data_IF_230008405882
#
_entry.id   IF_230008405882
#
_cell.length_a   1.000
_cell.length_b   1.000
_cell.length_c   1.000
_cell.angle_alpha   90.00
_cell.angle_beta   90.00
_cell.angle_gamma   90.00
#
_symmetry.space_group_name_H-M   'P 1'
#
loop_
_entity.id
_entity.type
_entity.pdbx_description
1 polymer ?
#
# COMPACT_ATOMS: atom_id res chain seq x y z
N UNK A 1 11.92 19.36 20.67
CA UNK A 1 12.35 18.11 21.19
C UNK A 1 10.86 17.09 19.96
N UNK A 2 9.43 17.84 19.98
CA UNK A 2 8.62 17.43 19.54
C UNK A 2 8.62 18.15 17.90
N UNK A 3 9.24 19.11 17.54
CA UNK A 3 9.48 18.93 16.43
C UNK A 3 10.39 17.73 15.65
N UNK A 4 11.51 17.79 16.07
CA UNK A 4 12.47 16.02 15.79
C UNK A 4 11.53 14.99 15.72
N UNK A 5 10.51 14.57 16.75
CA UNK A 5 9.88 13.44 16.15
C UNK A 5 9.10 13.24 14.82
N UNK A 6 8.37 14.64 14.99
CA UNK A 6 7.84 15.07 14.09
C UNK A 6 8.05 14.43 12.05
N UNK A 7 9.61 14.80 12.07
CA UNK A 7 10.31 14.76 11.20
C UNK A 7 11.36 13.10 11.05
N UNK A 8 11.38 12.56 11.85
CA UNK A 8 11.80 11.10 12.39
C UNK A 8 10.93 10.37 11.61
N UNK A 9 9.17 10.49 12.35
CA UNK A 9 8.14 9.71 11.30
C UNK A 9 7.96 9.37 9.74
N UNK A 10 8.81 10.74 9.28
CA UNK A 10 8.43 11.11 7.69
C UNK A 10 9.10 10.17 6.61
N UNK A 11 10.48 10.42 7.29
CA UNK A 11 11.71 10.13 6.38
C UNK A 11 12.03 8.60 6.44
N UNK A 12 12.41 8.04 7.63
CA UNK A 12 13.44 7.52 8.67
C UNK A 12 13.04 5.79 8.85
N UNK A 13 11.17 5.88 8.60
CA UNK A 13 10.91 4.51 8.90
C UNK A 13 10.41 3.85 7.35
N UNK A 14 10.45 4.31 6.31
CA UNK A 14 10.38 4.17 4.87
C UNK A 14 11.26 2.53 4.36
N UNK A 15 10.75 1.54 3.97
CA UNK A 15 11.55 0.66 3.67
C UNK A 15 12.67 0.81 2.43
N UNK A 16 12.19 2.07 1.18
CA UNK A 16 13.14 2.83 0.95
C UNK A 16 14.26 3.52 1.35
N UNK A 17 14.31 3.46 2.86
CA UNK A 17 15.82 3.65 3.03
C UNK A 17 16.69 2.86 3.41
N UNK A 18 16.21 1.51 3.21
CA UNK A 18 16.90 0.22 3.19
C UNK A 18 17.05 -0.10 1.66
N UNK A 19 17.39 0.11 0.30
CA UNK A 19 17.55 -0.50 -0.36
C UNK A 19 18.22 -1.43 -0.40
N UNK A 20 18.87 -2.35 -0.22
CA UNK A 20 19.56 -3.36 -0.14
C UNK A 20 18.81 -4.67 0.05
N UNK A 21 17.94 -4.56 1.11
CA UNK A 21 17.26 -5.18 1.87
C UNK A 21 15.96 -5.60 1.54
N UNK A 22 15.65 -4.04 0.97
CA UNK A 22 14.18 -4.20 0.13
C UNK A 22 14.18 -5.02 -1.10
N UNK A 23 15.40 -4.65 -1.96
CA UNK A 23 15.61 -5.64 -2.97
C UNK A 23 16.04 -6.93 -2.74
N UNK A 24 16.38 -7.29 -1.88
CA UNK A 24 16.85 -8.76 -1.10
C UNK A 24 15.15 -9.52 -1.13
N UNK A 25 14.66 -8.66 -0.29
CA UNK A 25 12.86 -9.34 0.17
C UNK A 25 12.52 -9.59 -1.45
N UNK A 26 12.31 -8.43 -2.07
CA UNK A 26 11.58 -8.63 -3.54
C UNK A 26 12.09 -9.75 -4.63
N UNK A 27 13.68 -9.66 -4.59
CA UNK A 27 14.31 -10.75 -4.87
C UNK A 27 14.04 -12.40 -4.84
N UNK A 28 13.61 -12.34 -3.23
CA UNK A 28 13.26 -13.92 -2.60
C UNK A 28 11.89 -14.23 -3.45
N UNK A 29 11.10 -12.74 -2.94
CA UNK A 29 9.67 -13.34 -3.71
C UNK A 29 9.23 -13.86 -4.53
N UNK A 30 10.29 -13.15 -5.93
CA UNK A 30 10.50 -13.55 -7.12
C UNK A 30 11.45 -15.31 -7.41
N UNK A 31 12.50 -15.25 -6.93
CA UNK A 31 13.11 -16.40 -6.77
C UNK A 31 11.86 -17.71 -6.57
N UNK A 32 11.25 -17.33 -5.25
CA UNK A 32 10.54 -18.61 -4.94
C UNK A 32 8.95 -18.32 -5.50
N UNK A 33 9.05 -17.78 -6.29
CA UNK A 33 7.33 -17.42 -7.41
C UNK A 33 6.51 -17.09 -6.29
N UNK A 34 6.53 -16.65 -5.16
CA UNK A 34 5.09 -16.46 -4.42
C UNK A 34 4.20 -15.72 -5.13
N UNK A 35 3.09 -15.94 -5.52
CA UNK A 35 2.38 -14.85 -6.35
C UNK A 35 1.04 -14.83 -4.87
N UNK A 36 0.27 -13.65 -5.59
CA UNK A 36 -0.48 -13.20 -4.57
C UNK A 36 -0.46 -12.02 -3.90
N UNK A 37 0.97 -11.62 -3.80
CA UNK A 37 1.96 -10.57 -3.09
C UNK A 37 0.89 -9.38 -2.81
N UNK A 38 0.64 -8.96 -1.29
CA UNK A 38 0.30 -7.22 -1.10
C UNK A 38 0.83 -6.92 -0.01
N UNK A 39 1.40 -5.60 -0.05
CA UNK A 39 2.05 -5.26 1.18
C UNK A 39 0.96 -4.07 1.70
N UNK A 40 0.88 -4.29 3.23
CA UNK A 40 0.32 -3.39 3.95
C UNK A 40 0.67 -2.95 5.18
N UNK A 41 0.45 -1.65 4.92
CA UNK A 41 1.99 -0.80 5.76
C UNK A 41 0.93 0.37 6.47
N UNK A 42 1.34 1.26 7.50
CA UNK A 42 1.06 2.65 7.95
C UNK A 42 1.78 3.54 8.44
N UNK A 43 1.69 4.18 9.06
CA UNK A 43 3.02 5.16 10.01
C UNK A 43 2.71 6.40 9.07
N UNK A 44 2.77 6.31 8.03
CA UNK A 44 2.44 7.34 7.30
C UNK A 44 1.55 9.14 7.85
N UNK A 45 0.75 8.71 8.47
CA UNK A 45 -0.43 9.45 8.19
C UNK A 45 -1.31 9.87 7.27
N UNK A 46 -1.25 9.26 6.42
CA UNK A 46 -1.96 9.20 5.18
C UNK A 46 -2.22 7.99 4.79
N UNK A 47 -3.45 7.66 3.75
CA UNK A 47 -3.41 6.87 3.18
C UNK A 47 -3.33 6.94 1.49
N UNK A 48 -2.69 5.65 0.57
CA UNK A 48 -2.59 6.09 -0.30
C UNK A 48 -2.08 4.05 -1.35
N UNK A 49 -2.91 3.69 -2.03
CA UNK A 49 -2.20 2.64 -2.40
C UNK A 49 -1.34 2.78 -3.86
N UNK A 50 -0.19 2.04 -3.88
CA UNK A 50 0.46 2.26 -4.69
C UNK A 50 0.63 0.85 -5.79
N UNK A 51 1.47 0.46 -6.88
CA UNK A 51 1.19 -0.30 -7.95
C UNK A 51 2.60 0.15 -8.30
N UNK A 52 3.58 -1.06 -7.92
CA UNK A 52 4.86 -1.43 -8.78
C UNK A 52 4.98 -2.81 -9.88
N UNK A 53 5.18 -2.33 -11.02
CA UNK A 53 5.50 -3.30 -11.89
C UNK A 53 6.97 -2.94 -13.03
N UNK A 54 8.01 -3.73 -12.75
CA UNK A 54 9.09 -3.39 -12.74
C UNK A 54 9.13 -3.99 -14.61
N UNK A 55 8.38 -5.55 -14.69
CA UNK A 55 8.39 -5.78 -15.95
C UNK A 55 7.14 -6.60 -16.38
N UNK A 56 6.91 -6.63 -18.02
CA UNK A 56 5.72 -7.41 -18.02
C UNK A 56 5.54 -8.92 -17.55
N UNK A 57 6.61 -9.28 -17.41
CA UNK A 57 6.44 -11.16 -17.17
C UNK A 57 6.12 -11.25 -15.38
N UNK A 58 6.87 -10.16 -14.67
CA UNK A 58 6.16 -10.45 -13.16
C UNK A 58 4.94 -9.83 -13.22
N UNK A 59 3.68 -10.40 -12.13
CA UNK A 59 2.68 -9.47 -11.96
C UNK A 59 3.40 -7.81 -10.92
N UNK A 60 2.54 -7.27 -10.76
CA UNK A 60 2.21 -5.89 -10.05
C UNK A 60 2.43 -5.85 -8.16
N UNK A 61 3.15 -5.93 -7.72
CA UNK A 61 3.32 -5.80 -6.68
C UNK A 61 2.31 -4.75 -5.93
N UNK A 62 1.35 -4.56 -5.07
CA UNK A 62 0.43 -3.81 -4.48
C UNK A 62 1.03 -3.28 -3.34
N UNK A 63 0.83 -1.83 -2.89
CA UNK A 63 1.34 -1.43 -1.37
C UNK A 63 0.19 -0.52 -1.05
N UNK A 64 -0.57 -1.07 0.19
CA UNK A 64 -1.42 -0.16 1.04
C UNK A 64 -1.21 0.13 2.29
N UNK A 65 -0.50 1.63 2.02
CA UNK A 65 -0.48 2.42 3.32
C UNK A 65 -1.63 2.99 3.70
N UNK A 66 -2.33 2.69 5.02
CA UNK A 66 -3.37 3.02 5.66
C UNK A 66 -3.44 3.79 6.59
N UNK A 67 -3.89 4.77 7.22
CA UNK A 67 -3.18 5.54 8.12
C UNK A 67 -3.56 6.97 8.28
N UNK A 68 -3.99 7.56 9.08
CA UNK A 68 -3.98 7.77 10.52
C UNK A 68 -5.56 7.36 11.21
N UNK A 69 -5.71 6.65 12.17
CA UNK A 69 -7.53 6.34 12.38
C UNK A 69 -7.67 7.72 13.18
N UNK A 70 -6.82 8.43 14.30
CA UNK A 70 -7.06 9.01 15.08
C UNK A 70 -5.54 9.98 15.34
N UNK A 71 -4.53 9.74 15.23
CA UNK A 71 -3.24 10.96 14.76
C UNK A 71 -3.48 12.15 13.80
N UNK A 72 -2.63 12.90 13.62
CA UNK A 72 -2.60 13.90 12.84
C UNK A 72 -2.21 13.74 11.56
N UNK A 73 -2.96 14.01 10.42
CA UNK A 73 -2.94 13.51 9.17
C UNK A 73 -1.71 14.61 9.08
N UNK A 74 -1.02 13.79 7.63
CA UNK A 74 -0.14 14.25 6.93
C UNK A 74 -1.16 14.41 5.19
N UNK A 75 -0.15 15.54 4.98
CA UNK A 75 -0.31 16.53 3.65
C UNK A 75 0.71 16.21 2.48
N UNK A 76 1.49 15.52 2.73
CA UNK A 76 2.30 15.31 1.90
C UNK A 76 1.98 13.92 0.96
N UNK A 77 1.98 14.11 -0.35
CA UNK A 77 1.03 13.29 -0.94
C UNK A 77 2.34 12.55 -1.73
N UNK A 78 3.29 12.12 -1.05
CA UNK A 78 4.73 11.55 -2.03
C UNK A 78 4.66 11.63 -3.18
N UNK A 79 5.15 13.26 -3.51
CA UNK A 79 5.71 13.68 -5.22
C UNK A 79 6.50 12.69 -5.42
N UNK A 80 7.45 11.84 -4.56
CA UNK A 80 8.57 11.27 -4.80
C UNK A 80 7.86 9.75 -5.60
N UNK A 81 6.79 9.13 -5.08
CA UNK A 81 6.08 7.85 -4.85
C UNK A 81 5.80 8.06 -6.40
N UNK A 82 6.29 7.36 -7.43
CA UNK A 82 6.25 7.25 -8.75
C UNK A 82 5.25 6.29 -9.14
N UNK A 83 4.89 5.23 -8.23
CA UNK A 83 4.24 3.67 -8.26
C UNK A 83 2.91 4.19 -7.27
N UNK A 84 2.55 5.68 -7.15
CA UNK A 84 1.23 5.85 -6.72
C UNK A 84 -0.13 5.72 -6.92
N UNK A 85 -1.08 5.51 -7.04
CA UNK A 85 -2.25 5.98 -7.14
C UNK A 85 -2.71 6.88 -6.91
N UNK A 86 -3.03 8.19 -7.92
CA UNK A 86 -3.16 9.44 -7.28
C UNK A 86 -4.42 9.27 -6.55
N UNK A 87 -5.22 8.92 -7.45
CA UNK A 87 -6.99 8.75 -7.04
C UNK A 87 -7.44 8.44 -5.76
N UNK A 88 -6.08 7.66 -5.40
CA UNK A 88 -6.06 6.74 -3.65
C UNK A 88 -5.70 7.41 -2.65
N UNK A 89 -5.13 8.76 -2.55
CA UNK A 89 -5.21 9.45 -1.58
C UNK A 89 -5.21 10.08 -1.13
N UNK A 90 -5.14 9.79 0.42
CA UNK A 90 -6.17 10.20 1.89
C UNK A 90 -5.76 10.95 2.75
N UNK A 91 -5.98 11.89 2.82
CA UNK A 91 -5.42 12.96 3.74
C UNK A 91 -6.24 13.36 4.94
N UNK A 92 -7.36 12.04 5.40
CA UNK A 92 -8.63 12.48 6.59
C UNK A 92 -7.97 11.55 7.01
N UNK A 93 -9.01 11.66 8.73
CA UNK A 93 -8.46 10.64 9.69
C UNK A 93 -9.38 9.20 8.64
N UNK A 94 -8.96 8.23 8.31
CA UNK A 94 -9.57 6.94 7.87
C UNK A 94 -9.28 5.53 8.71
N UNK A 95 -10.13 4.71 7.76
CA UNK A 95 -9.54 3.25 8.35
C UNK A 95 -9.89 2.40 7.39
N UNK A 96 -9.92 1.15 6.73
CA UNK A 96 -9.71 0.45 5.57
C UNK A 96 -10.55 -0.54 5.94
N UNK A 97 -11.18 -1.10 5.27
CA UNK A 97 -11.78 -2.92 4.99
C UNK A 97 -11.46 -3.86 4.00
N UNK A 98 -10.50 -4.99 4.20
CA UNK A 98 -10.16 -5.69 2.91
C UNK A 98 -11.37 -6.81 3.45
N UNK A 99 -11.94 -7.17 2.26
CA UNK A 99 -12.91 -8.43 1.96
C UNK A 99 -11.89 -9.29 0.83
N UNK A 100 -11.73 -10.71 1.55
CA UNK A 100 -11.90 -11.76 -0.25
C UNK A 100 -13.26 -12.59 -0.26
N UNK A 101 -13.29 -12.65 -1.34
CA UNK A 101 -14.22 -13.05 -1.97
C UNK A 101 -14.14 -14.24 -3.25
N UNK A 102 -15.05 -14.77 -3.47
CA UNK A 102 -14.89 -16.02 -4.95
C UNK A 102 -14.35 -17.04 -4.47
N UNK A 103 -14.64 -18.10 -5.43
CA UNK A 103 -14.04 -19.28 -5.30
C UNK A 103 -12.25 -19.62 -5.04
N UNK A 104 -11.75 -20.50 -4.50
CA UNK A 104 -10.21 -20.60 -4.47
C UNK A 104 -9.06 -20.51 -5.73
N UNK A 105 -9.50 -20.68 -6.67
CA UNK A 105 -9.25 -20.50 -8.16
C UNK A 105 -9.76 -18.96 -8.69
N UNK A 106 -10.92 -18.26 -7.94
CA UNK A 106 -10.65 -16.87 -8.66
C UNK A 106 -11.37 -15.95 -7.36
N UNK A 107 -10.55 -15.52 -6.91
CA UNK A 107 -10.73 -14.72 -5.40
C UNK A 107 -10.09 -13.51 -6.09
N UNK A 108 -10.67 -12.68 -5.33
CA UNK A 108 -10.87 -11.21 -5.37
C UNK A 108 -10.98 -10.29 -3.90
N UNK A 109 -9.83 -9.82 -4.04
CA UNK A 109 -9.75 -8.48 -3.26
C UNK A 109 -10.47 -7.59 -3.53
N UNK A 110 -11.26 -6.83 -2.76
CA UNK A 110 -11.74 -5.63 -2.27
C UNK A 110 -11.39 -4.69 -0.77
N UNK A 111 -10.34 -3.85 -1.94
CA UNK A 111 -10.04 -2.43 -0.64
C UNK A 111 -11.60 -1.45 -0.04
N UNK A 112 -11.62 -0.92 0.59
CA UNK A 112 -12.81 0.03 0.88
C UNK A 112 -12.09 0.71 1.66
N UNK A 113 -11.35 2.18 1.32
CA UNK A 113 -11.21 3.32 2.60
C UNK A 113 -12.86 4.22 3.19
N UNK A 114 -12.16 4.39 3.76
CA UNK A 114 -13.65 4.99 5.09
C UNK A 114 -13.33 5.84 5.71
N UNK A 115 -13.90 7.50 5.70
CA UNK A 115 -12.97 8.58 6.71
C UNK A 115 -13.95 8.25 8.36
N UNK A 116 -13.29 9.03 9.21
CA UNK A 116 -13.86 8.98 10.57
C UNK A 116 -15.34 7.94 10.95
N UNK A 117 -16.27 8.85 9.91
CA UNK A 117 -17.83 8.75 10.22
C UNK A 117 -17.74 7.88 9.84
N UNK A 118 -17.46 6.56 8.85
CA UNK A 118 -18.39 5.80 8.07
C UNK A 118 -18.10 5.66 6.67
N UNK A 119 -18.48 6.90 6.12
CA UNK A 119 -18.25 7.48 4.88
C UNK A 119 -17.35 6.95 3.56
N UNK A 120 -17.83 6.34 2.64
CA UNK A 120 -16.77 5.63 1.90
C UNK A 120 -15.81 6.46 0.72
N UNK A 121 -14.69 6.59 0.97
CA UNK A 121 -13.96 7.89 0.35
C UNK A 121 -13.56 7.12 -1.11
N UNK A 122 -13.02 5.47 -1.15
CA UNK A 122 -12.64 4.73 -2.10
C UNK A 122 -12.87 3.25 -2.34
N UNK A 123 -12.87 2.77 -3.23
CA UNK A 123 -13.12 1.49 -3.54
C UNK A 123 -12.18 0.96 -4.89
N UNK A 124 -11.32 -0.17 -4.29
CA UNK A 124 -10.55 -1.09 -5.31
C UNK A 124 -11.11 -2.34 -5.06
N UNK A 125 -10.37 -3.30 -6.25
CA UNK A 125 -10.63 -4.60 -6.31
C UNK A 125 -9.61 -4.94 -7.19
N UNK A 126 -8.75 -6.42 -6.52
CA UNK A 126 -7.52 -6.79 -7.20
C UNK A 126 -8.09 -8.32 -7.39
N UNK A 127 -7.36 -8.86 -8.35
CA UNK A 127 -8.11 -10.53 -8.99
C UNK A 127 -7.03 -11.11 -8.78
N UNK A 128 -7.06 -12.19 -8.06
CA UNK A 128 -5.64 -12.90 -7.61
C UNK A 128 -5.08 -13.42 -8.74
N UNK A 129 -6.06 -13.61 -10.15
CA UNK A 129 -5.60 -14.26 -11.31
C UNK A 129 -4.61 -12.73 -11.88
N UNK A 130 -4.90 -11.74 -11.12
CA UNK A 130 -4.19 -10.50 -11.83
C UNK A 130 -2.83 -10.86 -11.28
N UNK A 131 -2.52 -11.42 -9.82
CA UNK A 131 -0.95 -11.36 -8.99
C UNK A 131 -0.60 -12.97 -9.74
N UNK A 132 -0.38 -13.19 -10.87
CA UNK A 132 0.07 -14.49 -10.85
C UNK A 132 1.55 -14.41 -12.03
N UNK A 133 2.07 -15.08 -12.27
CA UNK A 133 3.47 -15.21 -13.15
C UNK A 133 2.95 -15.33 -14.58
N UNK A 134 3.39 -15.30 -15.41
CA UNK A 134 2.79 -16.14 -16.66
C UNK A 134 3.57 -17.26 -16.93
#
# INVERSE_FOLDING_TARGET
>A
WIRRQRQMCIRDRNYATYPDERKYLLDKIREAKIEGVIFLDGDRHHTILSKMQETKNVYPLYDLTCSSLTAGVNNDNEPYNSFKLEETFVNVNNFGMLNVTGPANDRELTIQIFDKDGKELWIKSIKANDLKYD
#
